data_IF_172819123504
#
_entry.id   IF_172819123504
#
_cell.length_a   1.000
_cell.length_b   1.000
_cell.length_c   1.000
_cell.angle_alpha   90.00
_cell.angle_beta   90.00
_cell.angle_gamma   90.00
#
_symmetry.space_group_name_H-M   'P 1'
#
loop_
_entity.id
_entity.type
_entity.pdbx_description
1 polymer ?
#
# COMPACT_ATOMS: atom_id res chain seq x y z
N UNK A 1 -0.80 -21.80 30.46
CA UNK A 1 0.00 -21.35 29.50
C UNK A 1 0.48 -21.92 28.11
N UNK A 2 -0.43 -20.70 27.59
CA UNK A 2 -0.42 -21.22 25.58
C UNK A 2 0.47 -20.62 24.93
N UNK A 3 1.24 -21.48 24.03
CA UNK A 3 1.98 -21.46 22.63
C UNK A 3 0.85 -21.62 21.59
N UNK A 4 0.35 -20.13 21.17
CA UNK A 4 -0.42 -20.30 20.14
C UNK A 4 -0.02 -19.80 19.30
N UNK A 5 -0.21 -21.18 18.08
CA UNK A 5 0.68 -20.97 16.65
C UNK A 5 -0.70 -20.52 15.52
N UNK A 6 0.19 -19.74 15.19
CA UNK A 6 -1.23 -18.92 13.42
C UNK A 6 -0.85 -17.05 14.11
N UNK A 7 -1.83 -16.80 12.82
CA UNK A 7 -1.88 -15.32 12.57
C UNK A 7 -2.29 -15.04 14.55
N UNK A 8 -2.75 -13.90 14.41
CA UNK A 8 -2.71 -13.13 16.13
C UNK A 8 -4.24 -12.64 16.24
N UNK A 9 -5.20 -13.31 16.37
CA UNK A 9 -6.26 -13.25 16.17
C UNK A 9 -7.02 -11.64 17.40
N UNK A 10 -6.52 -11.24 17.89
CA UNK A 10 -6.86 -10.14 18.53
C UNK A 10 -6.08 -9.01 17.85
N UNK A 11 -5.40 -9.18 16.69
CA UNK A 11 -5.33 -7.86 15.90
C UNK A 11 -6.09 -8.24 14.55
N UNK A 12 -7.23 -7.29 14.52
CA UNK A 12 -8.35 -7.11 13.20
C UNK A 12 -7.77 -6.07 12.35
N UNK A 13 -7.25 -7.02 10.62
CA UNK A 13 -7.32 -6.01 10.08
C UNK A 13 -7.90 -6.51 8.66
N UNK A 14 -8.41 -5.19 8.51
CA UNK A 14 -8.96 -5.07 7.26
C UNK A 14 -8.59 -3.95 5.85
N UNK A 15 -8.41 -5.48 5.01
CA UNK A 15 -7.80 -4.29 3.51
C UNK A 15 -9.05 -4.10 2.68
N UNK A 16 -9.07 -2.65 2.37
CA UNK A 16 -10.23 -2.84 1.28
C UNK A 16 -8.93 -2.01 -0.14
N UNK A 17 -9.55 -2.77 -1.18
CA UNK A 17 -8.71 -2.11 -2.19
C UNK A 17 -9.83 -1.92 -3.31
N UNK A 18 -9.86 -0.29 -3.16
CA UNK A 18 -10.92 0.10 -4.42
C UNK A 18 -10.89 -0.37 -6.10
N UNK A 19 -11.32 -0.69 -6.69
CA UNK A 19 -11.33 -0.56 -8.13
C UNK A 19 -10.54 0.24 -8.52
N UNK A 20 -10.12 -0.01 -9.45
CA UNK A 20 -8.66 0.41 -10.46
C UNK A 20 -9.44 1.43 -11.06
N UNK A 21 -8.95 2.70 -10.84
CA UNK A 21 -8.96 4.00 -11.85
C UNK A 21 -8.78 3.94 -12.96
N UNK A 22 -9.16 3.53 -14.17
CA UNK A 22 -8.42 3.62 -15.56
C UNK A 22 -8.52 4.60 -16.53
N UNK A 23 -7.87 5.51 -16.92
CA UNK A 23 -7.65 6.95 -17.93
C UNK A 23 -6.92 6.87 -18.88
N UNK A 24 -8.21 6.76 -20.27
CA UNK A 24 -6.83 6.66 -21.23
C UNK A 24 -6.79 8.57 -21.44
N UNK A 25 -5.58 9.52 -21.67
CA UNK A 25 -5.54 10.65 -21.73
C UNK A 25 -4.68 10.72 -23.48
N UNK A 26 -5.14 12.08 -24.47
CA UNK A 26 -4.38 12.66 -25.02
C UNK A 26 -4.89 12.44 -26.87
N UNK A 27 -4.85 13.32 -27.50
CA UNK A 27 -4.75 13.29 -28.93
C UNK A 27 -3.36 13.27 -29.75
N UNK A 28 -2.44 13.44 -28.98
CA UNK A 28 -1.13 13.09 -29.86
C UNK A 28 -0.27 12.57 -28.19
N UNK A 29 0.21 11.35 -28.79
CA UNK A 29 0.90 10.18 -27.79
C UNK A 29 -0.49 10.13 -27.10
N UNK A 30 -1.21 8.41 -27.27
CA UNK A 30 -1.80 8.05 -25.97
C UNK A 30 -1.12 7.47 -24.88
N UNK A 31 -2.20 7.97 -23.60
CA UNK A 31 -0.97 7.09 -22.22
C UNK A 31 -1.87 6.78 -21.67
N UNK A 32 -1.55 5.50 -20.94
CA UNK A 32 -3.11 5.10 -20.20
C UNK A 32 -2.31 5.22 -18.66
N UNK A 33 -3.26 5.81 -17.74
CA UNK A 33 -2.98 6.20 -16.95
C UNK A 33 -3.90 5.04 -15.60
N UNK A 34 -3.49 4.51 -14.43
CA UNK A 34 -3.94 3.77 -13.41
C UNK A 34 -4.04 4.36 -12.37
N UNK A 35 -4.83 4.71 -11.32
CA UNK A 35 -4.46 4.81 -10.05
C UNK A 35 -5.58 3.79 -9.44
N UNK A 36 -4.18 3.04 -8.39
CA UNK A 36 -4.45 1.86 -7.29
C UNK A 36 -4.68 2.74 -5.72
N UNK A 37 -5.88 2.36 -5.00
CA UNK A 37 -6.10 3.19 -3.42
C UNK A 37 -6.19 1.60 -3.09
N UNK A 38 -5.87 1.94 -1.51
CA UNK A 38 -5.93 0.44 -1.00
C UNK A 38 -6.12 1.66 1.16
N UNK A 39 -6.70 0.85 1.67
CA UNK A 39 -7.46 1.66 2.81
C UNK A 39 -6.96 0.29 3.55
N UNK A 40 -6.49 0.41 4.44
CA UNK A 40 -5.67 -0.71 5.86
C UNK A 40 -6.07 -0.09 6.92
N UNK A 41 -7.12 -0.80 7.67
CA UNK A 41 -7.46 -0.60 8.95
C UNK A 41 -6.60 -1.40 10.14
N UNK A 42 -6.31 -1.30 10.85
CA UNK A 42 -5.42 -2.28 12.00
C UNK A 42 -6.38 -2.24 13.73
N UNK A 43 -6.76 -2.96 13.66
CA UNK A 43 -7.50 -2.68 15.36
C UNK A 43 -6.92 -3.74 16.28
N UNK A 44 -6.21 -3.43 17.74
CA UNK A 44 -5.74 -4.44 18.62
C UNK A 44 -7.22 -4.29 19.52
N UNK A 45 -7.40 -5.66 19.93
CA UNK A 45 -7.91 -6.12 20.83
C UNK A 45 -7.20 -6.67 22.13
N UNK A 46 -5.95 -6.81 22.04
CA UNK A 46 -5.42 -7.10 23.32
C UNK A 46 -5.55 -5.66 24.25
N UNK A 47 -4.90 -5.82 25.83
CA UNK A 47 -5.17 -5.65 27.03
C UNK A 47 -3.65 -4.74 26.89
N UNK A 48 -2.86 -4.91 26.29
CA UNK A 48 -1.72 -4.14 26.35
C UNK A 48 -1.22 -3.60 25.02
N UNK A 49 -0.38 -2.43 24.91
CA UNK A 49 -0.15 -2.28 23.55
C UNK A 49 0.75 -2.90 23.04
N UNK A 50 0.65 -2.95 21.33
CA UNK A 50 1.31 -4.18 20.75
C UNK A 50 1.79 -3.34 19.40
N UNK A 51 2.98 -3.75 19.38
CA UNK A 51 3.88 -3.17 17.98
C UNK A 51 3.42 -3.85 16.52
N UNK A 52 2.90 -3.26 15.97
CA UNK A 52 2.66 -3.70 14.30
C UNK A 52 3.03 -3.00 13.08
N UNK A 53 3.42 -3.35 12.78
CA UNK A 53 4.30 -3.17 10.82
C UNK A 53 3.21 -3.45 10.00
N UNK A 54 2.79 -2.35 9.56
CA UNK A 54 1.56 -2.75 8.05
C UNK A 54 3.45 -2.57 7.03
N UNK A 55 2.97 -3.51 5.95
CA UNK A 55 3.91 -3.45 4.81
C UNK A 55 2.98 -3.28 3.23
N UNK A 56 3.47 -2.41 2.41
CA UNK A 56 3.16 -1.98 1.12
C UNK A 56 3.96 -1.73 0.23
N UNK A 57 3.71 -2.44 -1.17
CA UNK A 57 4.48 -2.39 -1.94
C UNK A 57 4.37 -1.23 -3.51
N UNK A 58 5.16 -0.14 -3.20
CA UNK A 58 5.08 0.71 -4.54
C UNK A 58 5.87 -0.19 -5.14
N UNK A 59 4.84 0.33 -6.92
CA UNK A 59 5.55 -0.24 -7.71
C UNK A 59 7.22 0.47 -8.03
N UNK A 60 7.96 -0.20 -8.69
CA UNK A 60 9.42 0.72 -9.19
C UNK A 60 9.09 0.55 -10.33
N UNK A 61 9.29 1.62 -11.17
CA UNK A 61 9.29 1.63 -12.65
C UNK A 61 10.54 0.72 -13.23
N UNK A 62 10.63 -0.10 -14.21
CA UNK A 62 12.41 -0.77 -14.62
C UNK A 62 12.07 -0.52 -16.23
N UNK A 63 11.19 0.07 -16.49
CA UNK A 63 11.31 0.74 -17.63
C UNK A 63 10.83 2.37 -18.13
N UNK A 64 12.33 3.45 -18.53
CA UNK A 64 12.20 4.95 -18.49
C UNK A 64 10.80 5.01 -19.02
N UNK A 65 9.85 4.77 -20.05
CA UNK A 65 8.42 4.91 -20.33
C UNK A 65 6.98 5.05 -19.22
N UNK A 66 7.46 4.70 -18.23
CA UNK A 66 6.85 3.85 -17.11
C UNK A 66 6.96 5.31 -16.38
N UNK A 67 5.89 5.57 -15.40
CA UNK A 67 6.29 7.04 -14.15
C UNK A 67 5.41 5.91 -12.88
N UNK A 68 5.73 5.39 -12.03
CA UNK A 68 5.92 5.12 -10.89
C UNK A 68 5.24 6.62 -9.84
N UNK A 69 4.40 6.76 -9.27
CA UNK A 69 4.55 8.24 -8.13
C UNK A 69 2.74 7.86 -7.02
N UNK A 70 3.29 8.01 -5.51
CA UNK A 70 2.09 7.77 -4.82
C UNK A 70 1.77 8.73 -4.85
N UNK A 71 0.29 8.30 -4.56
CA UNK A 71 -0.40 9.86 -4.11
C UNK A 71 -0.52 10.61 -3.15
N UNK A 72 -1.07 11.74 -3.18
CA UNK A 72 -0.81 13.05 -1.84
C UNK A 72 -1.46 12.20 -0.91
N UNK A 73 -2.56 11.56 -0.88
CA UNK A 73 -3.55 11.40 0.21
C UNK A 73 -2.62 9.74 0.40
N UNK A 74 -1.88 9.03 0.23
CA UNK A 74 -1.16 8.00 0.79
C UNK A 74 -0.47 8.45 2.15
N UNK A 75 -0.76 8.14 3.66
CA UNK A 75 -0.44 7.98 4.80
C UNK A 75 1.04 8.00 5.02
N UNK A 76 1.91 8.38 4.92
CA UNK A 76 3.49 8.63 5.43
C UNK A 76 4.13 7.48 5.78
N UNK A 77 4.86 6.35 5.32
CA UNK A 77 5.51 5.52 5.43
C UNK A 77 6.87 5.99 6.85
N UNK A 78 7.06 5.18 7.75
CA UNK A 78 8.08 5.53 8.47
C UNK A 78 9.67 4.64 7.85
N UNK A 79 9.38 3.88 6.81
CA UNK A 79 10.26 3.85 6.04
C UNK A 79 9.77 3.44 4.48
N UNK A 80 10.81 3.85 3.57
CA UNK A 80 10.72 3.51 1.97
C UNK A 80 11.16 2.07 1.56
N UNK A 81 12.12 1.86 2.34
CA UNK A 81 13.09 0.60 1.79
C UNK A 81 13.14 -0.28 3.36
N UNK A 82 11.91 -0.76 3.32
CA UNK A 82 12.15 -1.97 4.27
C UNK A 82 13.05 -3.02 4.51
N UNK A 83 13.31 -3.66 4.95
CA UNK A 83 14.56 -4.45 4.44
C UNK A 83 15.75 -4.78 3.69
N UNK A 84 16.03 -3.20 3.42
CA UNK A 84 16.61 -2.85 2.55
C UNK A 84 16.29 -2.86 1.13
N UNK A 85 14.92 -3.14 0.91
CA UNK A 85 14.38 -3.49 -0.68
C UNK A 85 13.91 -2.18 -0.91
N UNK A 86 13.98 -1.40 -2.21
CA UNK A 86 13.29 -0.06 -2.90
C UNK A 86 11.87 -0.51 -2.80
N UNK A 87 10.95 0.35 -2.91
CA UNK A 87 10.05 0.18 -3.04
C UNK A 87 8.51 -0.71 -2.11
N UNK A 88 9.76 -1.47 -1.12
CA UNK A 88 9.03 -1.97 -0.12
C UNK A 88 8.49 -0.89 1.14
N UNK A 89 7.36 -0.19 1.42
CA UNK A 89 7.08 0.59 2.23
C UNK A 89 6.54 0.26 3.39
N UNK A 90 6.47 0.48 4.75
CA UNK A 90 6.21 0.18 5.66
C UNK A 90 5.85 1.07 6.55
N UNK A 91 4.97 1.42 8.14
CA UNK A 91 4.26 1.65 8.93
C UNK A 91 4.48 0.89 9.96
N UNK A 92 5.12 1.36 10.94
CA UNK A 92 5.69 1.27 12.45
C UNK A 92 4.72 1.60 13.31
N UNK A 93 3.87 0.78 13.67
CA UNK A 93 2.89 1.98 15.35
C UNK A 93 2.76 1.10 16.11
N UNK A 94 2.94 1.71 17.24
CA UNK A 94 2.39 0.87 18.64
C UNK A 94 1.22 1.41 18.62
N UNK A 95 -0.03 0.15 18.82
CA UNK A 95 -1.54 0.41 18.80
C UNK A 95 -2.03 0.32 20.38
N UNK A 96 -2.29 0.69 21.02
CA UNK A 96 -3.12 0.86 22.13
C UNK A 96 -4.08 -0.24 22.21
N UNK A 97 -4.44 -0.68 23.73
CA UNK A 97 -5.53 -1.28 23.55
C UNK A 97 -6.99 -0.97 22.92
N UNK A 98 -7.59 -1.39 22.02
CA UNK A 98 -8.65 -0.85 21.61
C UNK A 98 -8.71 0.27 20.29
N UNK A 99 -7.71 0.99 20.41
CA UNK A 99 -7.33 1.69 19.37
C UNK A 99 -7.48 0.69 17.93
N UNK A 100 -7.77 1.71 16.98
CA UNK A 100 -8.09 1.12 15.65
C UNK A 100 -7.43 2.75 14.96
N UNK A 101 -6.23 1.82 14.24
CA UNK A 101 -5.20 2.87 13.11
C UNK A 101 -5.91 2.73 11.61
N UNK A 102 -5.81 3.65 10.73
CA UNK A 102 -6.20 3.50 9.62
C UNK A 102 -5.25 4.06 8.67
N UNK A 103 -4.76 3.54 7.46
CA UNK A 103 -3.63 3.74 6.80
C UNK A 103 -4.41 4.27 5.19
N UNK A 104 -4.22 4.50 4.36
CA UNK A 104 -4.38 5.31 2.96
C UNK A 104 -3.06 4.77 2.35
N UNK A 105 -2.79 3.86 1.88
CA UNK A 105 -1.89 3.59 0.56
C UNK A 105 -2.32 3.71 -1.05
N UNK A 106 -1.64 4.43 -1.76
CA UNK A 106 -2.13 4.97 -2.93
C UNK A 106 -1.15 5.16 -4.48
N UNK A 107 -1.12 4.70 -5.45
CA UNK A 107 -0.32 4.72 -6.44
C UNK A 107 -1.01 5.24 -7.55
N UNK A 108 -0.13 6.12 -8.28
CA UNK A 108 -0.34 6.51 -9.59
C UNK A 108 0.42 5.63 -10.87
N UNK A 109 0.14 4.69 -11.63
CA UNK A 109 0.84 4.41 -13.09
C UNK A 109 0.60 5.16 -14.00
N UNK A 110 1.63 5.51 -14.76
CA UNK A 110 1.19 5.99 -15.86
C UNK A 110 2.27 5.11 -17.16
N UNK A 111 1.81 4.95 -18.61
CA UNK A 111 2.66 4.17 -19.50
C UNK A 111 1.50 4.70 -20.86
N UNK A 112 2.57 4.48 -22.25
CA UNK A 112 2.49 5.09 -23.52
C UNK A 112 1.05 3.64 -23.46
N UNK A 113 -0.21 4.18 -24.15
CA UNK A 113 -1.46 3.03 -24.45
C UNK A 113 -1.20 2.06 -25.14
N UNK A 114 -0.10 2.18 -26.45
CA UNK A 114 0.33 1.48 -27.00
C UNK A 114 0.60 -0.23 -26.40
N UNK A 115 1.47 0.07 -25.35
CA UNK A 115 2.14 -0.88 -24.78
C UNK A 115 1.26 -1.81 -23.71
N UNK A 116 1.66 -2.84 -23.17
CA UNK A 116 0.73 -3.55 -21.99
C UNK A 116 1.79 -3.83 -21.11
N UNK A 117 0.66 -3.16 -19.81
CA UNK A 117 1.69 -3.54 -18.77
C UNK A 117 1.77 -4.67 -17.86
N UNK A 118 2.74 -5.15 -17.17
CA UNK A 118 2.92 -6.19 -16.44
C UNK A 118 3.74 -6.38 -15.37
N UNK A 119 3.26 -7.14 -14.61
CA UNK A 119 3.99 -6.91 -13.01
C UNK A 119 3.21 -6.38 -12.08
N UNK A 120 2.41 -6.55 -12.34
CA UNK A 120 1.14 -5.90 -11.02
C UNK A 120 0.19 -6.76 -10.24
#
# INVERSE_FOLDING_TARGET
MSLGFGADRRIQVTVDQKPDQREENGVIGKSTQMVRRTLVEVQSQHKEPVAVTVIMNLPIAEDSEISVESLADTTPPTTKQFDGIDGVWAWSNQIKPGQKITLNFGFRLRWPSDKTLSGL
#
